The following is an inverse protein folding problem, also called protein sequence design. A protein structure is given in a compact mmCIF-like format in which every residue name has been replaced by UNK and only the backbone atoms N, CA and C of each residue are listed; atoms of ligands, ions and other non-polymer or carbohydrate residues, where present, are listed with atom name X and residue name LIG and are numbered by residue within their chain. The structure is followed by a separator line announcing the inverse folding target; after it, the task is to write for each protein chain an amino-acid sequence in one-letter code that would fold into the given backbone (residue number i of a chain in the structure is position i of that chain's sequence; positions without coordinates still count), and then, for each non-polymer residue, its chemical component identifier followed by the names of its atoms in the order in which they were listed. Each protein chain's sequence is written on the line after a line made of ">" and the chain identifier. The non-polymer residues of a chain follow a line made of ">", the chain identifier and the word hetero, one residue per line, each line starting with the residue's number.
data_IF_781067000621
#
_entry.id   IF_781067000621
#
_cell.length_a   1.000
_cell.length_b   1.000
_cell.length_c   1.000
_cell.angle_alpha   90.00
_cell.angle_beta   90.00
_cell.angle_gamma   90.00
#
_symmetry.space_group_name_H-M   'P 1'
#
loop_
_entity.id
_entity.type
_entity.pdbx_description
1 polymer ?
#
# COMPACT_ATOMS: atom_id res chain seq x y z
N UNK A 1 9.88 -18.77 26.11
CA UNK A 1 8.67 -18.66 25.23
C UNK A 1 8.65 -17.17 24.20
N UNK A 2 8.84 -17.83 22.73
CA UNK A 2 9.41 -17.65 21.99
C UNK A 2 7.86 -16.46 21.25
N UNK A 3 7.48 -15.37 21.36
CA UNK A 3 6.39 -14.70 21.06
C UNK A 3 6.45 -14.94 19.60
N UNK A 4 5.90 -15.52 18.43
CA UNK A 4 5.56 -14.96 17.18
C UNK A 4 4.90 -13.80 17.33
N UNK A 5 5.36 -12.97 17.01
CA UNK A 5 4.92 -11.87 16.36
C UNK A 5 3.86 -11.77 14.93
N UNK A 6 2.82 -11.45 14.92
CA UNK A 6 1.51 -11.91 13.92
C UNK A 6 1.76 -9.92 13.18
N UNK A 7 0.94 -10.54 12.33
CA UNK A 7 0.87 -9.29 11.28
C UNK A 7 -0.68 -9.53 10.50
N UNK A 8 -1.14 -8.16 10.53
CA UNK A 8 -2.47 -8.45 9.71
C UNK A 8 -2.21 -8.53 8.18
N UNK A 9 -2.74 -9.47 6.98
CA UNK A 9 -2.84 -9.51 6.06
C UNK A 9 -4.00 -9.19 5.44
N UNK A 10 -4.16 -8.72 4.65
CA UNK A 10 -5.45 -8.49 3.83
C UNK A 10 -5.64 -9.33 2.42
N UNK A 11 -6.59 -10.31 2.45
CA UNK A 11 -6.26 -11.41 1.10
C UNK A 11 -7.11 -10.58 -0.14
N UNK A 12 -8.28 -9.88 0.19
CA UNK A 12 -8.49 -8.80 -0.72
C UNK A 12 -7.43 -7.49 -0.51
N UNK A 13 -7.10 -6.69 -0.96
CA UNK A 13 -6.17 -5.50 -1.38
C UNK A 13 -6.83 -4.48 -1.01
N UNK A 14 -6.03 -3.22 -0.11
CA UNK A 14 -7.18 -2.00 0.08
C UNK A 14 -7.01 -1.00 -1.21
N UNK A 15 -6.23 -1.45 -2.43
CA UNK A 15 -5.32 -1.04 -3.22
C UNK A 15 -6.62 -1.12 -4.59
N UNK A 16 -7.61 -2.16 -4.25
CA UNK A 16 -8.89 -2.61 -4.98
C UNK A 16 -10.01 -1.61 -5.20
N UNK A 17 -9.73 -0.64 -4.05
CA UNK A 17 -10.63 0.22 -3.63
C UNK A 17 -10.73 1.51 -4.09
N UNK A 18 -8.94 1.67 -4.25
CA UNK A 18 -8.39 2.98 -4.44
C UNK A 18 -8.73 2.83 -6.13
N UNK A 19 -8.39 1.69 -6.75
CA UNK A 19 -9.00 1.32 -8.39
C UNK A 19 -10.50 1.51 -8.68
N UNK A 20 -11.64 1.01 -7.61
CA UNK A 20 -12.69 1.29 -7.43
C UNK A 20 -12.77 2.80 -7.96
N UNK A 21 -12.41 3.75 -6.58
CA UNK A 21 -12.68 4.97 -6.42
C UNK A 21 -12.38 6.05 -7.76
N UNK A 22 -11.39 5.46 -8.39
CA UNK A 22 -10.93 6.40 -9.53
C UNK A 22 -11.66 5.75 -11.02
N UNK A 23 -12.07 4.72 -10.86
CA UNK A 23 -12.96 4.24 -12.14
C UNK A 23 -14.30 4.85 -11.84
N UNK A 24 -15.26 4.84 -10.45
CA UNK A 24 -16.15 5.59 -10.76
C UNK A 24 -16.33 7.33 -10.71
N UNK A 25 -14.79 7.75 -10.25
CA UNK A 25 -14.48 9.39 -10.28
C UNK A 25 -14.39 9.80 -11.42
N UNK A 26 -14.50 8.91 -12.57
CA UNK A 26 -14.14 9.05 -14.28
C UNK A 26 -15.36 9.47 -15.01
N UNK A 27 -15.97 10.53 -15.10
CA UNK A 27 -17.29 11.21 -15.66
C UNK A 27 -17.18 10.67 -17.01
N UNK A 28 -16.25 10.66 -17.58
CA UNK A 28 -16.19 11.15 -19.31
C UNK A 28 -15.99 9.57 -19.60
N UNK A 29 -16.33 9.51 -21.27
CA UNK A 29 -16.20 8.10 -21.99
C UNK A 29 -15.57 8.45 -23.00
N UNK A 30 -14.24 8.11 -22.14
CA UNK A 30 -13.02 8.04 -23.02
C UNK A 30 -11.90 6.81 -22.93
N UNK A 31 -10.66 7.27 -23.66
CA UNK A 31 -10.01 5.66 -23.41
C UNK A 31 -9.07 5.41 -21.92
N UNK A 32 -9.04 6.95 -21.06
CA UNK A 32 -8.49 6.97 -19.58
C UNK A 32 -9.30 6.15 -18.85
N UNK A 33 -11.12 6.34 -19.37
CA UNK A 33 -12.53 5.92 -18.73
C UNK A 33 -12.08 4.07 -18.52
N UNK A 34 -12.04 3.75 -20.01
CA UNK A 34 -11.61 2.68 -20.43
C UNK A 34 -10.52 1.53 -20.06
N UNK A 35 -9.82 2.25 -19.51
CA UNK A 35 -7.97 1.57 -19.01
C UNK A 35 -8.95 1.38 -17.56
N UNK A 36 -9.49 2.64 -16.56
CA UNK A 36 -9.38 2.56 -15.07
C UNK A 36 -10.55 1.52 -14.71
N UNK A 37 -11.37 0.87 -15.92
CA UNK A 37 -12.69 -0.12 -15.65
C UNK A 37 -11.74 -1.31 -16.11
N UNK A 38 -11.30 -1.63 -16.97
CA UNK A 38 -10.59 -2.74 -17.24
C UNK A 38 -9.29 -2.79 -15.83
N UNK A 39 -8.86 -2.01 -15.47
CA UNK A 39 -7.91 -2.29 -14.73
C UNK A 39 -8.49 -2.35 -13.13
N UNK A 40 -9.66 -1.95 -12.47
CA UNK A 40 -10.57 -2.43 -11.97
C UNK A 40 -11.23 -3.93 -12.04
N UNK A 41 -11.76 -4.29 -13.14
CA UNK A 41 -11.87 -5.49 -13.22
C UNK A 41 -11.00 -7.24 -13.46
N UNK A 42 -9.95 -6.40 -13.64
CA UNK A 42 -8.69 -7.37 -13.72
C UNK A 42 -8.60 -7.74 -12.73
N UNK A 43 -8.18 -6.53 -11.59
CA UNK A 43 -7.66 -6.88 -10.35
C UNK A 43 -9.01 -7.14 -9.17
N UNK A 44 -10.18 -7.12 -9.30
CA UNK A 44 -11.15 -8.18 -9.46
C UNK A 44 -10.94 -9.16 -9.66
N UNK A 45 -10.73 -9.91 -10.33
CA UNK A 45 -10.85 -11.07 -11.36
C UNK A 45 -9.84 -11.39 -10.45
N UNK A 46 -8.52 -11.27 -10.32
CA UNK A 46 -7.64 -11.32 -9.51
C UNK A 46 -7.19 -11.58 -8.19
N UNK A 47 -8.31 -11.11 -7.77
CA UNK A 47 -8.70 -11.39 -5.94
C UNK A 47 -10.02 -11.95 -5.67
N UNK A 48 -10.54 -12.22 -6.52
CA UNK A 48 -11.67 -13.42 -6.72
C UNK A 48 -13.09 -12.36 -5.88
N UNK A 49 -12.97 -11.17 -6.34
CA UNK A 49 -14.27 -10.08 -6.47
C UNK A 49 -15.08 -9.39 -7.46
N UNK A 50 -16.47 -9.91 -7.13
CA UNK A 50 -17.78 -9.73 -7.97
C UNK A 50 -17.07 -7.99 -8.98
N UNK A 51 -16.91 -7.95 -10.06
CA UNK A 51 -16.84 -6.91 -10.86
C UNK A 51 -18.13 -5.87 -10.63
N UNK A 52 -19.42 -6.31 -10.17
CA UNK A 52 -20.72 -5.79 -9.82
C UNK A 52 -20.94 -5.35 -8.59
N UNK A 53 -19.93 -5.40 -8.00
CA UNK A 53 -19.68 -4.65 -5.82
C UNK A 53 -19.66 -3.96 -5.92
N UNK A 54 -20.76 -3.26 -5.28
CA UNK A 54 -20.56 -1.85 -4.86
C UNK A 54 -19.21 -1.69 -3.68
N UNK A 55 -19.38 0.00 -3.68
CA UNK A 55 -18.25 0.21 -2.71
C UNK A 55 -18.75 -0.15 -1.64
N UNK A 56 -19.95 -0.09 -0.71
CA UNK A 56 -19.26 -0.37 0.22
C UNK A 56 -19.27 -2.02 0.88
N UNK A 57 -19.94 -2.59 -0.13
CA UNK A 57 -19.77 -4.34 -0.44
C UNK A 57 -17.99 -4.52 -0.53
N UNK A 58 -17.47 -3.84 -1.34
CA UNK A 58 -15.84 -3.67 -1.12
C UNK A 58 -15.12 -3.43 -0.18
N UNK A 59 -15.84 -2.34 0.67
CA UNK A 59 -15.27 -2.07 1.78
C UNK A 59 -15.48 -3.46 2.83
N UNK A 60 -16.68 -3.82 2.99
CA UNK A 60 -16.80 -5.18 3.77
C UNK A 60 -15.71 -6.30 4.01
N UNK A 61 -15.85 -6.65 2.10
CA UNK A 61 -15.04 -7.32 1.58
C UNK A 61 -13.37 -7.68 2.07
N UNK A 62 -12.60 -5.90 2.27
CA UNK A 62 -11.48 -6.05 2.05
C UNK A 62 -11.11 -6.23 3.76
N UNK A 63 -11.86 -5.25 4.48
CA UNK A 63 -11.90 -5.62 5.91
C UNK A 63 -11.90 -6.68 6.88
N UNK A 64 -13.20 -7.69 6.26
CA UNK A 64 -13.51 -9.05 6.65
C UNK A 64 -12.46 -10.09 5.85
N UNK A 65 -12.06 -9.86 5.01
CA UNK A 65 -10.87 -10.30 4.09
C UNK A 65 -9.43 -10.55 5.07
N UNK A 66 -9.46 -9.61 6.53
CA UNK A 66 -7.93 -9.70 6.96
C UNK A 66 -8.09 -11.25 7.76
N UNK A 67 -6.68 -11.61 7.59
CA UNK A 67 -6.35 -12.34 8.22
C UNK A 67 -5.08 -12.76 9.32
N UNK A 68 -5.13 -13.13 10.51
CA UNK A 68 -3.61 -13.10 11.34
C UNK A 68 -2.87 -14.08 10.57
N UNK A 69 -1.53 -13.36 10.46
CA UNK A 69 -0.27 -14.63 9.81
C UNK A 69 0.62 -14.24 10.42
N UNK A 70 1.45 -15.36 10.86
CA UNK A 70 2.76 -15.46 11.19
C UNK A 70 3.85 -14.26 10.84
N UNK A 71 4.37 -13.54 11.33
CA UNK A 71 5.41 -12.52 10.13
C UNK A 71 6.06 -13.56 9.79
N UNK A 72 6.59 -13.86 10.06
CA UNK A 72 7.98 -14.85 9.11
C UNK A 72 7.23 -15.37 7.44
N UNK A 73 6.08 -15.96 7.90
CA UNK A 73 4.92 -16.34 6.81
C UNK A 73 4.50 -15.22 5.91
N UNK A 74 4.00 -14.40 6.43
CA UNK A 74 3.50 -13.07 5.48
C UNK A 74 4.36 -12.69 4.61
N UNK A 75 5.90 -12.42 5.00
CA UNK A 75 6.96 -11.95 4.69
C UNK A 75 7.40 -12.66 3.23
N UNK A 76 7.40 -13.99 3.52
CA UNK A 76 7.51 -15.01 2.33
C UNK A 76 6.24 -14.48 1.22
N UNK A 77 5.16 -14.69 1.72
CA UNK A 77 4.27 -14.33 0.59
C UNK A 77 4.37 -13.42 0.16
N UNK A 78 4.80 -12.00 1.03
CA UNK A 78 4.94 -10.78 -0.38
C UNK A 78 6.56 -10.76 -0.61
N UNK A 79 7.39 -11.86 -0.98
CA UNK A 79 8.75 -11.69 -0.91
C UNK A 79 8.85 -11.39 -2.48
N UNK A 80 8.21 -12.04 -3.80
CA UNK A 80 7.87 -11.25 -4.76
C UNK A 80 7.53 -10.04 -5.09
N UNK A 81 6.71 -9.58 -4.32
CA UNK A 81 6.19 -7.92 -4.39
C UNK A 81 6.78 -6.91 -4.11
N UNK A 82 7.56 -7.39 -3.27
CA UNK A 82 8.30 -6.63 -2.18
C UNK A 82 9.44 -6.24 -3.98
N UNK A 83 10.12 -7.44 -4.28
CA UNK A 83 10.85 -7.41 -5.69
C UNK A 83 10.12 -6.48 -6.94
N UNK A 84 8.86 -6.79 -6.74
CA UNK A 84 8.28 -5.96 -8.02
C UNK A 84 8.00 -3.74 -8.00
N UNK A 85 7.90 -3.89 -6.66
CA UNK A 85 7.45 -2.87 -5.82
C UNK A 85 8.77 -1.98 -5.73
N UNK A 86 10.20 -2.72 -5.67
CA UNK A 86 11.37 -2.25 -5.03
C UNK A 86 11.72 -1.81 -6.69
N UNK A 87 11.52 -2.64 -7.64
CA UNK A 87 11.61 -1.90 -9.06
C UNK A 87 10.99 -0.82 -9.69
N UNK A 88 9.58 -0.76 -9.05
CA UNK A 88 8.85 0.32 -9.49
C UNK A 88 9.04 1.65 -8.11
N UNK A 89 10.26 1.94 -8.48
CA UNK A 89 10.86 3.09 -7.58
C UNK A 89 11.18 2.52 -7.15
N UNK A 90 10.65 2.27 -5.78
CA UNK A 90 11.47 2.00 -3.91
C UNK A 90 12.65 1.82 -3.99
N UNK A 91 13.48 0.71 -4.50
CA UNK A 91 14.92 1.13 -4.37
C UNK A 91 15.77 2.34 -5.15
N UNK A 92 14.86 3.23 -6.07
CA UNK A 92 15.37 4.77 -6.21
C UNK A 92 15.15 5.31 -5.39
N UNK A 93 13.47 5.58 -4.20
CA UNK A 93 13.83 6.08 -2.91
C UNK A 93 14.41 5.79 -1.97
N UNK A 94 14.96 4.77 -1.91
CA UNK A 94 15.40 4.27 -0.69
C UNK A 94 17.40 4.52 -0.89
N UNK A 95 17.29 4.69 -2.09
CA UNK A 95 18.66 5.16 -2.25
C UNK A 95 19.08 6.55 -2.49
N UNK A 96 18.17 7.35 -2.31
CA UNK A 96 17.92 8.73 -2.73
C UNK A 96 18.01 9.36 -1.17
N UNK A 97 17.42 9.20 -0.30
CA UNK A 97 16.74 9.39 0.85
C UNK A 97 17.16 8.28 2.49
N UNK A 98 18.07 7.21 1.96
CA UNK A 98 18.63 6.28 2.86
C UNK A 98 17.14 5.90 3.55
N UNK A 99 17.39 4.70 4.60
CA UNK A 99 16.32 3.98 5.15
C UNK A 99 15.57 4.67 6.04
N UNK A 100 16.39 5.70 7.06
CA UNK A 100 15.41 6.65 7.90
C UNK A 100 14.25 6.84 7.53
N UNK A 101 14.24 7.82 6.19
CA UNK A 101 13.05 8.08 5.50
C UNK A 101 12.44 7.73 4.81
N UNK A 102 13.10 6.37 4.17
CA UNK A 102 12.07 5.16 3.27
C UNK A 102 11.32 5.06 4.43
N UNK A 103 11.87 4.58 5.68
CA UNK A 103 10.59 3.72 6.77
C UNK A 103 9.48 5.08 6.98
N UNK A 104 9.25 5.95 7.08
CA UNK A 104 9.01 7.36 7.33
C UNK A 104 7.70 7.51 5.58
N UNK A 105 8.29 7.31 4.86
CA UNK A 105 7.10 7.22 3.88
C UNK A 105 6.60 6.10 3.81
N UNK A 106 7.12 5.17 3.56
CA UNK A 106 5.88 3.76 3.83
C UNK A 106 4.90 3.94 4.90
N UNK A 107 5.57 4.28 6.31
CA UNK A 107 4.45 4.89 7.39
C UNK A 107 2.85 5.60 7.10
N UNK A 108 3.55 6.61 6.23
CA UNK A 108 2.99 7.85 5.37
C UNK A 108 1.83 7.44 4.53
N UNK A 109 2.01 6.44 3.57
CA UNK A 109 1.51 5.57 2.88
C UNK A 109 0.68 4.82 3.04
N UNK A 110 0.71 3.87 4.42
CA UNK A 110 -0.28 3.17 5.41
C UNK A 110 -0.77 4.36 6.29
N UNK A 111 -0.91 5.26 6.03
CA UNK A 111 -1.64 5.94 7.08
C UNK A 111 -1.70 5.83 8.41
N UNK A 112 -0.34 5.03 9.35
CA UNK A 112 0.10 5.09 10.34
C UNK A 112 0.71 6.20 10.85
N UNK A 113 0.78 7.09 10.28
CA UNK A 113 1.90 8.60 10.61
C UNK A 113 0.90 9.62 9.66
N UNK A 114 0.61 11.19 10.20
CA UNK A 114 0.03 12.17 9.67
C UNK A 114 1.06 12.60 8.28
N UNK A 115 0.76 13.96 7.43
CA UNK A 115 1.53 14.13 6.62
C UNK A 115 2.19 15.57 7.92
N UNK A 116 1.71 15.75 8.75
CA UNK A 116 2.43 16.72 9.80
C UNK A 116 3.34 15.68 10.60
N UNK A 117 3.23 15.04 11.30
CA UNK A 117 4.93 13.79 11.60
C UNK A 117 5.59 13.50 10.15
N UNK A 118 5.09 13.22 9.59
CA UNK A 118 6.19 12.99 8.36
C UNK A 118 7.04 14.10 8.63
N UNK A 119 6.37 15.83 8.02
CA UNK A 119 7.36 16.66 8.17
C UNK A 119 8.44 16.77 9.04
N UNK A 120 7.52 16.90 10.52
CA UNK A 120 8.45 16.52 11.76
C UNK A 120 9.59 15.88 11.92
N UNK A 121 9.50 14.48 11.27
CA UNK A 121 10.50 13.46 11.18
C UNK A 121 11.22 14.10 10.14
N UNK A 122 11.30 14.74 9.18
CA UNK A 122 12.75 15.39 8.20
C UNK A 122 13.07 16.32 8.55
N UNK A 123 11.98 17.33 9.46
CA UNK A 123 13.31 18.22 10.13
C UNK A 123 14.37 17.37 11.11
N UNK A 124 13.87 16.52 11.87
CA UNK A 124 14.48 15.86 13.15
C UNK A 124 16.37 15.32 12.13
N UNK A 125 15.36 14.95 10.90
CA UNK A 125 16.46 14.02 10.18
C UNK A 125 17.79 14.75 9.69
N UNK A 126 17.31 16.12 9.21
CA UNK A 126 18.16 16.91 8.68
C UNK A 126 18.68 17.26 10.06
N UNK A 127 18.66 17.39 11.03
CA UNK A 127 19.28 18.63 12.47
C UNK A 127 20.21 17.60 12.60
N UNK A 128 19.97 16.06 12.58
CA UNK A 128 20.97 15.42 12.70
C UNK A 128 21.98 15.34 12.26
N UNK A 129 21.93 15.06 10.69
CA UNK A 129 23.07 15.06 9.80
C UNK A 129 23.72 16.68 10.22
N UNK A 130 23.23 17.70 10.22
CA UNK A 130 23.83 18.74 10.34
C UNK A 130 24.63 19.04 12.01
N UNK A 131 24.98 18.21 12.41
CA UNK A 131 25.92 18.12 13.63
C UNK A 131 27.50 17.34 13.42
N UNK A 132 28.10 18.06 13.09
CA UNK A 132 29.52 17.28 13.20
C UNK A 132 30.22 16.86 13.78
N UNK A 133 30.62 15.17 14.33
CA UNK A 133 31.60 15.60 15.18
C UNK A 133 32.92 15.71 15.20
#
# INVERSE_FOLDING_TARGET
>A
MVCRKTEVHHRVPRHLLAAYDRMENHTEIDGEGIELALRFMHLALEYGVSDSVNREELVVLIESSCVELDREYHRRLHASDWRVWGQQGGRTTLSRYGKGWFVQLARRRWRKISARDLELVRTKLLSQEATPT
#
